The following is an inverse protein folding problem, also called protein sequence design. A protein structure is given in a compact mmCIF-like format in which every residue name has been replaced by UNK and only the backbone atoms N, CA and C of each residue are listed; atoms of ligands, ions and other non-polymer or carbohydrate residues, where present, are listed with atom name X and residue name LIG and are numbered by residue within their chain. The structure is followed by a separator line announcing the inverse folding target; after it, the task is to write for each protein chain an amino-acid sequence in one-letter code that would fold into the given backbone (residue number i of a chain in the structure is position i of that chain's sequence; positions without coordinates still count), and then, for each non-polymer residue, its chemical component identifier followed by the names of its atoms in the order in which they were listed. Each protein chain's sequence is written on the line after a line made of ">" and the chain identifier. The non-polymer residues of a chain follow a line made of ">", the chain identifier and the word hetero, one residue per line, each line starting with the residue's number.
data_IF_093161969510
#
_entry.id   IF_093161969510
#
_cell.length_a   1.000
_cell.length_b   1.000
_cell.length_c   1.000
_cell.angle_alpha   90.00
_cell.angle_beta   90.00
_cell.angle_gamma   90.00
#
_symmetry.space_group_name_H-M   'P 1'
#
loop_
_entity.id
_entity.type
_entity.pdbx_description
1 polymer ?
#
# COMPACT_ATOMS: atom_id res chain seq x y z
N UNK A 1 7.18 27.70 -10.35
CA UNK A 1 7.04 26.29 -10.20
C UNK A 1 5.70 25.97 -10.10
N UNK A 2 4.88 24.78 -10.51
CA UNK A 2 3.36 24.33 -10.06
C UNK A 2 3.26 24.55 -8.91
N UNK A 3 1.67 24.95 -9.16
CA UNK A 3 0.98 24.69 -7.62
C UNK A 3 0.00 24.05 -7.43
N UNK A 4 -0.67 23.73 -8.27
CA UNK A 4 -1.46 23.00 -8.23
C UNK A 4 -1.30 21.66 -8.84
N UNK A 5 -1.46 20.16 -8.93
CA UNK A 5 -1.45 19.24 -9.29
C UNK A 5 -2.52 18.42 -9.44
N UNK A 6 -2.24 17.76 -11.10
CA UNK A 6 -3.02 16.18 -10.97
C UNK A 6 -2.61 15.17 -10.37
N UNK A 7 -2.98 14.54 -9.10
CA UNK A 7 -2.12 13.44 -9.13
C UNK A 7 -3.11 12.24 -8.74
N UNK A 8 -1.88 11.33 -8.66
CA UNK A 8 -2.57 9.46 -9.03
C UNK A 8 -1.85 8.89 -7.46
N UNK A 9 -2.54 8.11 -6.85
CA UNK A 9 -2.75 7.28 -6.06
C UNK A 9 -2.06 6.00 -6.65
N UNK A 10 -1.63 4.79 -6.78
CA UNK A 10 -1.69 3.99 -7.61
C UNK A 10 -1.54 2.69 -6.57
N UNK A 11 -2.82 1.77 -6.71
CA UNK A 11 -3.02 0.76 -6.21
C UNK A 11 -3.33 -0.66 -6.64
N UNK A 12 -3.08 -2.12 -5.56
CA UNK A 12 -3.36 -3.27 -6.19
C UNK A 12 -4.57 -3.27 -6.66
N UNK A 13 -5.29 -3.81 -7.64
CA UNK A 13 -6.39 -4.12 -8.41
C UNK A 13 -7.31 -4.99 -7.09
N UNK A 14 -8.54 -4.24 -7.03
CA UNK A 14 -9.40 -4.26 -5.99
C UNK A 14 -8.83 -3.80 -4.76
N UNK A 15 -8.00 -3.20 -4.57
CA UNK A 15 -7.76 -1.90 -3.06
C UNK A 15 -8.00 -0.60 -3.55
N UNK A 16 -8.70 -0.39 -4.73
CA UNK A 16 -8.78 1.23 -5.53
C UNK A 16 -10.03 1.86 -4.67
N UNK A 17 -10.87 1.29 -3.94
CA UNK A 17 -11.75 1.64 -3.32
C UNK A 17 -11.68 2.11 -1.74
N UNK A 18 -10.58 1.33 -1.30
CA UNK A 18 -10.11 1.68 0.48
C UNK A 18 -9.24 2.85 -0.34
N UNK A 19 -8.21 3.32 -1.15
CA UNK A 19 -7.15 4.25 -1.76
C UNK A 19 -7.91 5.28 -1.49
N UNK A 20 -9.66 5.07 -2.30
CA UNK A 20 -10.07 6.20 -2.58
C UNK A 20 -11.05 6.69 -1.48
N UNK A 21 -11.20 6.20 -0.34
CA UNK A 21 -11.63 6.22 1.20
C UNK A 21 -10.54 6.86 1.86
N UNK A 22 -9.50 6.65 1.67
CA UNK A 22 -8.20 7.44 2.58
C UNK A 22 -8.39 8.68 2.21
N UNK A 23 -7.93 8.62 1.06
CA UNK A 23 -8.13 10.25 0.39
C UNK A 23 -9.41 11.03 0.72
N UNK A 24 -10.04 10.41 0.72
CA UNK A 24 -11.55 11.28 1.29
C UNK A 24 -11.41 11.68 2.28
N UNK A 25 -10.81 10.36 3.01
CA UNK A 25 -10.93 11.03 4.69
C UNK A 25 -9.94 12.30 5.01
N UNK A 26 -8.78 12.38 4.03
CA UNK A 26 -8.11 13.58 4.38
C UNK A 26 -8.67 14.80 3.31
N UNK A 27 -10.07 14.47 3.14
CA UNK A 27 -10.45 15.95 1.94
C UNK A 27 -10.33 16.20 0.48
N UNK A 28 -9.73 15.09 0.09
CA UNK A 28 -9.54 15.02 -0.91
C UNK A 28 -10.97 14.18 -2.18
N UNK A 29 -10.97 15.48 -2.87
CA UNK A 29 -11.88 14.54 -3.95
C UNK A 29 -11.22 13.59 -4.52
N UNK A 30 -12.15 12.38 -5.20
CA UNK A 30 -11.46 11.14 -6.11
C UNK A 30 -12.05 11.10 -7.23
N UNK A 31 -11.43 10.76 -7.60
CA UNK A 31 -12.27 9.63 -9.64
C UNK A 31 -11.11 8.13 -9.20
N UNK A 32 -11.80 7.30 -9.01
CA UNK A 32 -11.69 5.93 -8.92
C UNK A 32 -11.44 5.26 -10.06
N UNK A 33 -10.63 5.30 -10.36
CA UNK A 33 -10.10 3.63 -11.82
C UNK A 33 -9.53 2.79 -11.63
N UNK A 34 -9.53 1.55 -12.90
CA UNK A 34 -8.62 0.88 -12.42
C UNK A 34 -7.03 0.89 -11.75
N UNK A 35 -6.98 0.10 -11.17
CA UNK A 35 -5.51 -0.28 -10.05
C UNK A 35 -4.69 1.64 -10.08
N UNK A 36 -5.69 2.80 -9.84
CA UNK A 36 -5.45 3.58 -9.50
C UNK A 36 -6.78 4.65 -8.84
N UNK A 37 -6.43 6.16 -8.21
CA UNK A 37 -7.20 7.01 -8.00
C UNK A 37 -6.47 8.05 -8.27
N UNK A 38 -7.69 9.20 -8.86
CA UNK A 38 -7.00 10.39 -9.07
C UNK A 38 -7.85 11.38 -7.95
N UNK A 39 -6.75 12.44 -7.64
CA UNK A 39 -7.22 13.05 -6.79
C UNK A 39 -6.39 14.74 -7.31
N UNK A 40 -6.79 15.93 -7.17
CA UNK A 40 -6.22 16.73 -7.46
C UNK A 40 -5.78 17.82 -5.60
N UNK A 41 -4.46 18.59 -5.48
CA UNK A 41 -3.72 18.94 -4.77
C UNK A 41 -2.63 19.72 -5.10
N UNK A 42 -2.00 20.57 -3.94
CA UNK A 42 -1.23 21.18 -4.11
C UNK A 42 0.61 20.39 -3.02
N UNK A 43 1.24 21.63 -3.24
CA UNK A 43 2.64 20.67 -2.58
C UNK A 43 2.45 19.89 -1.23
N UNK A 44 1.54 20.17 -0.34
CA UNK A 44 1.18 19.90 0.71
C UNK A 44 0.08 18.83 0.77
N UNK A 45 -0.27 18.54 -0.27
CA UNK A 45 -1.07 17.00 -1.09
C UNK A 45 0.04 16.37 -1.16
N UNK A 46 0.67 16.12 -1.64
CA UNK A 46 2.32 15.60 -1.88
C UNK A 46 2.41 15.18 -0.50
N UNK A 47 2.46 15.86 0.70
CA UNK A 47 3.34 15.52 1.83
C UNK A 47 2.48 14.65 1.90
N UNK A 48 1.17 14.91 2.64
CA UNK A 48 0.08 14.60 3.56
C UNK A 48 0.31 13.63 3.05
N UNK A 49 0.19 13.10 1.18
CA UNK A 49 -0.64 11.34 0.92
C UNK A 49 0.18 10.77 0.60
N UNK A 50 1.49 11.12 0.69
CA UNK A 50 3.02 10.15 0.89
C UNK A 50 2.83 9.69 2.51
N UNK A 51 2.91 10.34 3.11
CA UNK A 51 2.70 10.46 4.91
C UNK A 51 2.08 9.29 5.41
N UNK A 52 0.41 9.67 4.82
CA UNK A 52 -1.29 8.87 5.26
C UNK A 52 -1.02 8.12 4.62
N UNK A 53 -1.09 7.77 2.99
CA UNK A 53 -2.05 6.38 2.77
C UNK A 53 -1.40 4.96 2.87
N UNK A 54 -2.47 4.16 3.07
CA UNK A 54 -1.55 3.08 3.67
C UNK A 54 -1.86 2.17 2.87
N UNK A 55 -3.36 1.69 1.91
CA UNK A 55 -3.36 1.11 1.37
C UNK A 55 -2.53 1.90 -0.30
N UNK A 56 -2.36 2.55 -0.25
CA UNK A 56 -1.61 3.11 -2.13
C UNK A 56 -0.06 2.51 -2.04
N UNK A 57 0.20 1.92 -3.19
CA UNK A 57 1.52 1.87 -3.69
C UNK A 57 2.74 2.92 -3.42
N UNK A 58 1.94 4.08 -4.70
CA UNK A 58 2.84 5.19 -4.32
C UNK A 58 1.74 6.31 -4.89
N UNK A 59 2.49 7.34 -4.91
CA UNK A 59 1.92 8.58 -5.16
C UNK A 59 2.59 9.05 -7.07
N UNK A 60 1.76 10.02 -7.55
CA UNK A 60 2.72 10.69 -8.80
C UNK A 60 2.05 11.98 -8.94
N UNK A 61 2.50 12.50 -9.98
CA UNK A 61 2.13 13.62 -10.38
C UNK A 61 1.88 13.47 -11.27
N UNK A 62 0.57 13.66 -12.41
CA UNK A 62 -0.14 13.69 -13.67
C UNK A 62 0.87 15.23 -14.45
N UNK A 63 1.80 14.41 -15.46
CA UNK A 63 2.56 16.03 -15.96
C UNK A 63 1.16 16.35 -17.39
N UNK A 64 1.07 14.93 -18.09
CA UNK A 64 -0.05 15.35 -19.18
C UNK A 64 -0.38 14.03 -19.58
N UNK A 65 -1.31 14.24 -20.53
CA UNK A 65 -2.17 12.74 -21.38
C UNK A 65 -2.50 13.31 -22.73
N UNK A 66 -1.96 12.57 -23.57
CA UNK A 66 -2.10 12.78 -24.77
C UNK A 66 -2.27 11.58 -25.62
N UNK A 67 -2.79 11.45 -26.97
CA UNK A 67 -2.70 10.46 -28.01
C UNK A 67 -1.20 10.30 -28.55
N UNK A 68 -0.60 8.99 -28.79
CA UNK A 68 0.46 9.06 -29.19
C UNK A 68 0.52 7.23 -29.93
N UNK A 69 0.54 7.54 -31.16
CA UNK A 69 0.67 6.31 -32.40
C UNK A 69 1.59 5.85 -32.86
N UNK A 70 2.09 7.05 -33.23
CA UNK A 70 3.94 7.34 -33.85
C UNK A 70 5.05 7.76 -32.97
N UNK A 71 6.40 7.64 -32.86
CA UNK A 71 7.14 7.84 -31.74
C UNK A 71 7.23 8.97 -31.92
N UNK A 72 6.97 9.97 -33.41
CA UNK A 72 6.98 11.41 -33.72
C UNK A 72 5.50 11.90 -32.58
N UNK A 73 4.49 11.66 -32.46
CA UNK A 73 3.59 12.20 -31.82
C UNK A 73 3.63 11.56 -30.19
N UNK A 74 4.77 10.88 -30.18
CA UNK A 74 5.40 10.94 -28.49
C UNK A 74 6.15 11.72 -28.47
N UNK A 75 7.30 12.29 -29.34
CA UNK A 75 8.12 13.11 -28.95
C UNK A 75 7.27 14.51 -29.11
N UNK A 76 6.45 14.90 -30.13
CA UNK A 76 5.64 16.57 -29.90
C UNK A 76 5.16 16.50 -28.24
N UNK A 77 3.86 15.18 -28.33
CA UNK A 77 3.54 15.64 -26.63
C UNK A 77 4.18 15.19 -25.69
N UNK A 78 5.24 14.57 -25.37
CA UNK A 78 6.39 15.00 -24.52
C UNK A 78 6.91 16.11 -24.47
N UNK A 79 7.22 17.08 -25.92
CA UNK A 79 7.58 18.19 -25.53
C UNK A 79 7.18 19.34 -25.29
N UNK A 80 5.50 19.13 -25.73
CA UNK A 80 4.56 20.24 -25.40
C UNK A 80 4.27 20.59 -23.90
N UNK A 81 4.59 19.57 -23.41
CA UNK A 81 4.89 19.83 -21.39
C UNK A 81 5.31 20.67 -21.29
N UNK A 82 4.39 21.33 -19.74
CA UNK A 82 4.97 22.47 -19.14
C UNK A 82 6.40 21.93 -18.15
N UNK A 83 7.77 21.38 -18.29
CA UNK A 83 8.76 20.49 -17.62
C UNK A 83 9.30 21.54 -16.86
N UNK A 84 9.37 23.10 -17.26
CA UNK A 84 9.96 24.10 -16.57
C UNK A 84 9.38 24.16 -14.88
N UNK A 85 7.81 23.56 -14.88
CA UNK A 85 7.02 24.11 -14.23
C UNK A 85 7.28 23.04 -12.60
N UNK A 86 7.71 22.10 -12.95
CA UNK A 86 8.62 20.59 -12.50
C UNK A 86 10.33 20.77 -12.02
N UNK A 87 10.86 20.62 -13.57
CA UNK A 87 12.40 20.41 -13.28
C UNK A 87 12.96 21.71 -13.34
N UNK A 88 13.84 21.82 -11.96
CA UNK A 88 14.77 23.04 -12.29
C UNK A 88 15.71 22.48 -13.02
N UNK A 89 16.70 23.60 -13.62
CA UNK A 89 17.67 23.37 -13.95
C UNK A 89 19.09 22.38 -13.17
N UNK A 90 19.70 21.34 -13.77
CA UNK A 90 20.46 20.28 -12.96
C UNK A 90 19.89 19.28 -12.36
N UNK A 91 18.39 19.30 -12.63
CA UNK A 91 17.81 18.27 -11.89
C UNK A 91 18.03 16.93 -12.92
N UNK A 92 18.09 15.78 -11.99
CA UNK A 92 18.24 14.48 -12.23
C UNK A 92 16.90 14.03 -12.68
N UNK A 93 16.84 13.72 -13.98
CA UNK A 93 15.13 13.13 -14.65
C UNK A 93 15.37 12.05 -15.82
N UNK A 94 15.47 11.02 -15.04
CA UNK A 94 15.46 9.20 -15.27
C UNK A 94 13.62 9.18 -16.14
N UNK A 95 14.00 8.48 -17.12
CA UNK A 95 12.27 7.80 -17.45
C UNK A 95 12.71 6.58 -16.95
N UNK A 96 12.37 6.30 -15.76
CA UNK A 96 12.42 5.29 -14.91
C UNK A 96 11.83 3.92 -15.28
N UNK A 97 10.50 4.35 -15.95
CA UNK A 97 9.79 3.28 -16.24
C UNK A 97 8.85 3.57 -17.58
N UNK A 98 9.03 2.73 -18.58
CA UNK A 98 7.84 2.64 -19.79
C UNK A 98 7.03 1.68 -18.98
N UNK A 99 5.84 1.51 -19.85
CA UNK A 99 4.55 0.56 -20.03
C UNK A 99 4.17 0.21 -21.19
N UNK A 100 3.85 -0.21 -22.05
CA UNK A 100 3.11 -0.12 -23.42
C UNK A 100 2.39 -1.03 -23.27
N UNK A 101 0.62 -0.98 -23.12
CA UNK A 101 -0.50 -2.10 -22.96
C UNK A 101 -1.36 -1.39 -24.21
N UNK A 102 -1.68 -2.53 -25.21
CA UNK A 102 -2.41 -2.86 -25.97
C UNK A 102 -2.60 -1.12 -27.38
N UNK A 103 -1.24 -1.06 -27.54
CA UNK A 103 -0.64 0.35 -28.19
C UNK A 103 0.26 0.03 -29.39
N UNK A 104 0.11 0.87 -30.64
CA UNK A 104 1.26 0.98 -31.45
C UNK A 104 2.24 0.87 -31.40
N UNK A 105 2.71 1.88 -30.54
CA UNK A 105 3.99 2.07 -29.78
C UNK A 105 4.02 0.76 -28.25
N UNK A 106 4.57 -0.13 -28.67
CA UNK A 106 5.06 -1.32 -27.76
C UNK A 106 6.42 -1.25 -27.55
N UNK A 107 7.45 -1.26 -28.02
CA UNK A 107 9.11 -1.09 -27.26
C UNK A 107 8.88 -0.22 -26.49
N UNK A 108 9.05 -0.65 -25.08
CA UNK A 108 9.39 0.36 -24.14
C UNK A 108 10.53 1.39 -24.13
N UNK A 109 11.49 0.44 -24.50
CA UNK A 109 13.24 0.97 -24.28
C UNK A 109 12.86 2.24 -25.41
N UNK A 110 12.46 2.04 -26.47
CA UNK A 110 12.84 3.01 -27.35
C UNK A 110 11.76 4.43 -27.13
N UNK A 111 10.02 4.00 -26.63
CA UNK A 111 9.68 4.92 -26.00
C UNK A 111 9.87 5.84 -24.48
N UNK A 112 11.13 5.11 -23.66
CA UNK A 112 11.78 5.76 -22.69
C UNK A 112 12.92 6.78 -23.41
N UNK A 113 13.62 6.12 -23.97
CA UNK A 113 14.65 6.80 -25.15
C UNK A 113 14.37 8.36 -25.76
N UNK A 114 13.08 8.32 -26.36
CA UNK A 114 12.31 9.23 -27.35
C UNK A 114 11.96 10.02 -26.16
N UNK A 115 11.46 9.97 -25.36
CA UNK A 115 10.74 10.61 -24.24
C UNK A 115 11.74 11.35 -23.25
N UNK A 116 12.82 10.47 -22.95
CA UNK A 116 14.10 11.58 -22.51
C UNK A 116 14.97 12.36 -23.20
N UNK A 117 14.54 12.81 -25.17
CA UNK A 117 14.97 12.97 -26.30
C UNK A 117 13.80 14.27 -25.73
N UNK A 118 12.80 14.84 -25.74
CA UNK A 118 11.76 15.62 -26.10
C UNK A 118 11.95 16.28 -25.01
N UNK A 119 12.11 16.19 -23.54
CA UNK A 119 12.46 16.50 -22.45
C UNK A 119 13.45 17.56 -22.02
N UNK A 120 14.95 16.74 -22.62
CA UNK A 120 15.92 17.22 -22.93
C UNK A 120 16.00 18.90 -23.40
N UNK A 121 15.08 18.40 -24.89
CA UNK A 121 14.91 18.94 -25.66
C UNK A 121 14.07 20.58 -25.42
N UNK A 122 13.01 19.99 -24.37
CA UNK A 122 12.07 21.33 -23.90
C UNK A 122 12.76 21.70 -23.15
N UNK A 123 13.50 21.61 -22.33
CA UNK A 123 14.72 21.85 -21.11
C UNK A 123 15.41 22.58 -21.45
N UNK A 124 16.73 22.75 -22.70
CA UNK A 124 17.56 23.21 -23.11
C UNK A 124 16.82 24.30 -23.82
N UNK A 125 15.53 24.40 -24.80
CA UNK A 125 15.31 25.91 -25.15
C UNK A 125 14.55 26.53 -24.04
N UNK A 126 14.11 26.09 -23.22
CA UNK A 126 13.42 26.97 -22.12
C UNK A 126 14.50 27.57 -21.43
N UNK A 127 15.31 26.49 -20.71
CA UNK A 127 16.78 27.50 -20.08
C UNK A 127 17.95 27.89 -20.97
N UNK A 128 17.13 28.30 -22.77
CA UNK A 128 18.77 29.15 -23.57
C UNK A 128 19.47 28.81 -23.51
N UNK A 129 19.53 26.87 -23.62
CA UNK A 129 21.00 26.20 -23.76
C UNK A 129 21.32 25.76 -24.89
N UNK A 130 22.62 25.87 -25.74
CA UNK A 130 22.81 25.54 -26.91
C UNK A 130 22.31 24.00 -26.95
N UNK A 131 21.72 24.07 -28.48
CA UNK A 131 21.51 22.64 -29.01
C UNK A 131 22.84 21.67 -29.43
N UNK A 132 23.05 20.81 -28.70
CA UNK A 132 24.12 19.38 -29.14
C UNK A 132 24.97 18.93 -27.41
N UNK A 133 24.95 20.89 -26.76
CA UNK A 133 25.14 20.17 -25.27
C UNK A 133 24.51 19.95 -24.77
N UNK A 134 25.17 18.56 -23.78
CA UNK A 134 24.48 17.51 -22.37
C UNK A 134 24.26 18.47 -21.79
N UNK A 135 22.61 18.60 -20.62
CA UNK A 135 22.31 19.47 -19.53
C UNK A 135 23.02 18.75 -18.54
N UNK A 136 23.71 19.19 -17.55
CA UNK A 136 23.83 18.59 -16.09
C UNK A 136 22.92 18.33 -15.38
N UNK A 137 23.40 17.05 -14.97
CA UNK A 137 22.19 16.01 -14.20
C UNK A 137 22.93 16.11 -12.90
N UNK A 138 22.95 17.31 -11.99
CA UNK A 138 23.58 17.05 -11.12
C UNK A 138 22.60 16.83 -9.38
N UNK A 139 21.36 17.47 -9.80
CA UNK A 139 20.50 18.01 -8.52
C UNK A 139 19.79 17.01 -8.03
N UNK A 140 19.00 17.39 -7.67
CA UNK A 140 17.47 16.18 -6.99
C UNK A 140 17.09 15.90 -8.16
N UNK A 141 16.22 13.81 -7.67
CA UNK A 141 16.49 13.32 -8.48
C UNK A 141 14.60 13.48 -8.97
N UNK A 142 13.87 13.62 -10.15
CA UNK A 142 12.84 13.52 -10.46
C UNK A 142 12.63 12.43 -11.88
N UNK A 143 11.81 11.04 -10.69
CA UNK A 143 11.72 9.99 -12.09
C UNK A 143 10.64 10.04 -12.38
N UNK A 144 10.58 10.07 -14.08
CA UNK A 144 9.65 10.17 -14.72
C UNK A 144 9.04 8.94 -15.10
N UNK A 145 8.03 8.50 -15.06
CA UNK A 145 7.53 7.45 -16.19
C UNK A 145 6.58 7.53 -17.37
N UNK A 146 6.41 6.73 -18.28
CA UNK A 146 5.48 6.92 -19.64
C UNK A 146 4.67 5.44 -19.67
N UNK A 147 3.19 5.81 -19.24
CA UNK A 147 2.38 4.84 -19.76
C UNK A 147 1.69 5.12 -20.85
N UNK A 148 1.31 4.18 -21.82
CA UNK A 148 1.09 4.02 -23.29
C UNK A 148 -0.64 3.19 -22.73
N UNK A 149 -1.73 3.49 -22.50
CA UNK A 149 -2.48 2.28 -23.09
C UNK A 149 -3.56 2.87 -23.71
N UNK A 150 -3.80 1.88 -24.75
CA UNK A 150 -4.66 2.05 -26.22
C UNK A 150 -4.08 3.14 -26.96
N UNK A 151 -3.26 3.30 -27.17
CA UNK A 151 -2.45 4.45 -27.85
C UNK A 151 -2.70 5.98 -27.34
N UNK A 152 -2.91 6.18 -26.14
CA UNK A 152 -3.38 7.51 -24.79
C UNK A 152 -1.79 7.61 -24.09
N UNK A 153 -1.36 8.22 -24.06
CA UNK A 153 0.38 8.67 -23.05
C UNK A 153 0.05 9.33 -22.33
N UNK A 154 0.21 8.72 -20.62
CA UNK A 154 0.52 9.35 -19.49
C UNK A 154 1.72 9.73 -19.38
N UNK A 155 1.98 10.94 -19.01
CA UNK A 155 3.53 11.20 -18.32
C UNK A 155 3.52 11.48 -16.69
N UNK A 156 4.10 10.74 -15.87
CA UNK A 156 4.36 10.83 -14.68
C UNK A 156 5.35 11.42 -13.95
N UNK A 157 5.39 11.66 -12.73
CA UNK A 157 6.37 11.90 -11.98
C UNK A 157 6.02 11.61 -10.55
N UNK A 158 7.20 10.55 -10.13
CA UNK A 158 7.08 9.43 -8.42
C UNK A 158 7.53 10.39 -7.42
N UNK A 159 6.43 10.98 -6.69
CA UNK A 159 6.87 11.66 -5.86
C UNK A 159 7.27 10.76 -4.48
N UNK A 160 7.11 9.53 -4.41
CA UNK A 160 7.28 8.68 -3.42
C UNK A 160 8.52 8.24 -3.44
N UNK A 161 9.42 7.76 -4.23
CA UNK A 161 10.39 7.02 -4.34
C UNK A 161 10.70 5.60 -4.11
N UNK A 162 10.79 5.14 -2.95
CA UNK A 162 10.52 3.74 -2.67
C UNK A 162 9.08 3.36 -2.50
N UNK A 163 8.66 2.44 -2.72
CA UNK A 163 7.06 2.20 -2.97
C UNK A 163 6.62 2.50 -1.34
N UNK A 164 5.21 3.16 -1.53
CA UNK A 164 4.86 3.30 -0.05
C UNK A 164 4.51 1.83 1.00
N UNK A 165 4.79 0.72 0.60
CA UNK A 165 4.49 -0.50 1.58
C UNK A 165 6.06 -0.71 2.09
N UNK A 166 7.24 -0.06 1.79
CA UNK A 166 8.52 0.08 2.51
C UNK A 166 8.38 0.66 3.38
N UNK A 167 7.60 0.29 4.74
CA UNK A 167 7.32 1.71 5.71
C UNK A 167 8.48 1.48 6.70
N UNK A 168 9.84 1.23 6.37
CA UNK A 168 11.01 1.01 7.29
C UNK A 168 11.05 0.08 8.42
N UNK A 169 10.21 -0.42 9.05
CA UNK A 169 9.89 -1.51 9.52
C UNK A 169 10.45 -2.96 9.66
N UNK A 170 10.42 -3.03 8.63
CA UNK A 170 10.60 -5.02 8.56
C UNK A 170 12.04 -5.16 7.96
N UNK A 171 12.66 -5.51 9.05
CA UNK A 171 14.18 -6.08 9.04
C UNK A 171 14.22 -7.35 8.21
N UNK A 172 13.53 -8.02 8.74
CA UNK A 172 13.81 -9.48 7.91
C UNK A 172 11.78 -9.88 7.62
N UNK A 173 11.95 -10.70 7.17
CA UNK A 173 10.15 -11.26 6.16
C UNK A 173 10.03 -12.37 5.98
N UNK A 174 11.16 -13.69 5.92
CA UNK A 174 10.76 -14.96 5.89
C UNK A 174 10.36 -15.13 4.38
N UNK A 175 10.01 -16.15 4.08
CA UNK A 175 9.08 -16.98 2.92
C UNK A 175 8.32 -16.11 2.29
N UNK A 176 8.33 -14.55 1.59
CA UNK A 176 7.21 -13.95 1.01
C UNK A 176 6.05 -13.82 1.76
N UNK A 177 6.64 -12.21 2.39
CA UNK A 177 5.57 -11.61 3.49
C UNK A 177 4.22 -11.31 2.74
N UNK A 178 3.21 -10.93 3.15
CA UNK A 178 1.96 -10.05 2.52
C UNK A 178 2.55 -8.79 2.77
N UNK A 179 2.33 -8.02 1.69
CA UNK A 179 2.59 -6.58 1.56
C UNK A 179 1.89 -5.68 2.50
N UNK A 180 2.58 -4.93 3.11
CA UNK A 180 1.74 -4.16 4.38
C UNK A 180 1.00 -3.42 3.88
N UNK A 181 0.62 -2.49 2.51
CA UNK A 181 -0.05 -1.99 2.44
C UNK A 181 -1.55 -2.61 2.01
N UNK A 182 -1.54 -4.37 1.02
CA UNK A 182 -2.28 -5.13 0.98
C UNK A 182 -2.96 -5.38 2.51
N UNK A 183 -2.44 -5.57 3.36
CA UNK A 183 -2.00 -5.68 5.55
C UNK A 183 -3.19 -5.00 5.89
N UNK A 184 -2.86 -3.60 5.45
CA UNK A 184 -4.01 -2.51 5.93
C UNK A 184 -4.89 -2.20 5.43
N UNK A 185 -5.21 -2.63 3.99
CA UNK A 185 -6.24 -2.40 3.17
C UNK A 185 -7.26 -3.28 3.38
N UNK A 186 -6.67 -4.54 3.86
CA UNK A 186 -7.77 -5.55 4.42
C UNK A 186 -8.58 -5.57 5.68
N UNK A 187 -7.04 -4.67 6.69
CA UNK A 187 -8.23 -4.37 8.29
C UNK A 187 -8.81 -3.13 7.63
N UNK A 188 -8.66 -2.51 6.74
CA UNK A 188 -9.54 -1.39 6.68
C UNK A 188 -11.08 -1.98 5.65
N UNK A 189 -10.91 -3.26 5.20
CA UNK A 189 -12.29 -3.93 4.44
C UNK A 189 -13.07 -4.64 5.58
N UNK A 190 -12.35 -4.96 6.53
CA UNK A 190 -12.39 -5.22 8.00
C UNK A 190 -13.30 -4.39 9.10
N UNK A 191 -14.12 -5.10 9.77
CA UNK A 191 -15.08 -4.12 11.31
C UNK A 191 -13.93 -4.31 12.35
N UNK A 192 -12.95 -4.23 12.11
CA UNK A 192 -12.05 -4.39 13.33
C UNK A 192 -11.89 -2.48 13.35
N UNK A 193 -12.05 -2.69 15.02
CA UNK A 193 -11.70 -0.86 15.69
C UNK A 193 -10.61 -1.11 16.63
N UNK A 194 -10.29 0.29 17.34
CA UNK A 194 -9.32 0.16 18.22
C UNK A 194 -9.92 -0.80 19.78
N UNK A 195 -11.15 -0.63 19.78
CA UNK A 195 -11.61 -1.20 21.00
C UNK A 195 -12.09 -2.91 20.72
N UNK A 196 -11.34 -3.57 19.86
CA UNK A 196 -11.74 -5.04 19.81
C UNK A 196 -11.03 -5.40 19.42
N UNK A 197 -10.60 -7.05 20.28
CA UNK A 197 -9.46 -7.77 19.95
C UNK A 197 -9.60 -7.72 18.44
N UNK A 198 -8.06 -8.10 18.53
CA UNK A 198 -7.32 -8.94 17.10
C UNK A 198 -6.44 -10.13 17.14
N UNK A 199 -6.53 -10.89 16.28
CA UNK A 199 -5.58 -12.22 16.33
C UNK A 199 -5.44 -12.16 15.09
N UNK A 200 -4.28 -11.86 14.78
CA UNK A 200 -3.69 -12.95 13.85
C UNK A 200 -2.76 -14.49 13.84
N UNK A 201 -3.60 -15.53 13.76
CA UNK A 201 -3.32 -17.02 13.99
C UNK A 201 -2.24 -17.73 13.13
N UNK A 202 -1.57 -17.03 12.28
CA UNK A 202 -0.81 -17.05 11.32
C UNK A 202 -0.04 -16.17 10.70
N UNK A 203 0.95 -14.73 12.11
CA UNK A 203 1.20 -14.10 11.92
C UNK A 203 2.67 -14.03 11.13
N UNK A 204 3.31 -14.96 10.83
CA UNK A 204 4.31 -15.17 10.13
C UNK A 204 4.87 -13.86 10.71
N UNK A 205 5.63 -12.86 9.69
CA UNK A 205 6.62 -11.80 10.41
C UNK A 205 5.53 -10.38 10.47
N UNK A 206 4.61 -11.04 11.53
CA UNK A 206 3.70 -9.86 12.39
C UNK A 206 3.09 -8.45 11.37
N UNK A 207 2.88 -8.85 9.59
CA UNK A 207 2.58 -7.86 9.27
C UNK A 207 1.16 -6.84 9.50
N UNK A 208 0.02 -8.01 9.49
CA UNK A 208 -0.98 -7.71 10.15
C UNK A 208 -1.16 -7.02 11.35
N UNK A 209 -0.36 -7.46 12.54
CA UNK A 209 -0.82 -7.05 14.00
C UNK A 209 0.02 -5.59 13.89
N UNK A 210 1.09 -5.50 13.25
CA UNK A 210 2.48 -4.07 13.31
C UNK A 210 1.27 -2.98 12.37
N UNK A 211 0.39 -3.23 11.22
CA UNK A 211 -0.25 -2.29 10.52
C UNK A 211 -1.75 -2.27 11.32
N UNK A 212 -2.34 -2.91 12.43
CA UNK A 212 -3.32 -2.67 13.04
C UNK A 212 -2.79 -1.86 13.97
N UNK A 213 -1.58 -2.34 14.65
CA UNK A 213 -1.23 -1.10 16.37
C UNK A 213 -1.12 0.02 14.96
N UNK A 214 -0.39 0.40 13.80
CA UNK A 214 -0.60 1.45 13.47
C UNK A 214 -1.63 2.43 13.41
N UNK A 215 -2.71 1.42 12.75
CA UNK A 215 -4.04 2.21 12.48
C UNK A 215 -4.67 2.84 14.23
N UNK A 216 -4.39 1.75 14.72
CA UNK A 216 -5.47 1.44 16.28
C UNK A 216 -4.76 3.01 16.94
N UNK A 217 -3.17 2.96 17.24
CA UNK A 217 -3.05 4.27 17.58
C UNK A 217 -2.72 5.44 16.54
N UNK A 218 -3.14 5.79 15.08
CA UNK A 218 -3.52 6.62 14.04
C UNK A 218 -1.84 7.21 14.06
N UNK A 219 -1.42 6.21 13.77
CA UNK A 219 0.10 6.75 13.69
C UNK A 219 0.29 6.25 12.04
N UNK A 220 1.03 7.46 11.53
CA UNK A 220 1.08 7.48 9.69
C UNK A 220 2.29 6.30 8.92
N UNK A 221 1.68 5.77 8.26
CA UNK A 221 2.65 4.54 7.87
C UNK A 221 3.87 5.19 7.01
N UNK A 222 3.67 6.69 6.95
CA UNK A 222 4.97 7.27 6.54
C UNK A 222 5.88 7.74 7.54
N UNK A 223 6.15 7.60 8.65
CA UNK A 223 6.51 8.19 9.60
C UNK A 223 7.81 8.33 10.06
N UNK A 224 8.32 7.03 10.08
CA UNK A 224 9.70 6.66 9.61
C UNK A 224 10.44 6.43 8.46
N UNK A 225 10.34 7.21 7.49
CA UNK A 225 10.95 6.89 6.32
C UNK A 225 10.85 8.42 5.33
N UNK A 226 11.73 8.61 4.37
CA UNK A 226 11.67 9.67 3.58
C UNK A 226 10.63 9.05 2.13
N UNK A 227 10.88 10.73 1.64
CA UNK A 227 9.76 10.75 0.34
C UNK A 227 10.71 11.46 -0.59
N UNK A 228 11.00 10.70 -2.02
CA UNK A 228 12.08 11.55 -3.42
C UNK A 228 11.46 12.61 -3.39
N UNK A 229 10.28 13.21 -3.15
CA UNK A 229 10.03 14.63 -3.35
C UNK A 229 10.70 15.63 -1.99
N UNK A 230 10.78 15.46 -1.06
CA UNK A 230 11.72 16.01 -0.07
C UNK A 230 13.23 16.68 -0.32
N UNK A 231 13.65 15.98 -1.75
CA UNK A 231 14.53 16.68 -1.87
C UNK A 231 15.02 17.76 -3.31
N UNK A 232 13.42 17.97 -3.18
CA UNK A 232 12.59 18.96 -4.62
C UNK A 232 12.89 20.04 -4.06
N UNK A 233 14.33 20.81 -4.51
CA UNK A 233 14.50 22.51 -4.16
C UNK A 233 13.10 23.27 -4.08
N UNK A 234 12.13 23.23 -4.84
CA UNK A 234 10.94 24.15 -4.78
C UNK A 234 10.15 23.56 -3.80
N UNK A 235 10.11 22.51 -2.81
CA UNK A 235 9.74 21.90 -1.62
C UNK A 235 9.89 22.63 -0.58
N UNK A 236 9.36 23.03 -0.04
CA UNK A 236 9.74 23.89 1.70
C UNK A 236 9.80 23.26 2.01
N UNK A 237 11.12 23.25 3.21
CA UNK A 237 11.24 21.77 4.58
C UNK A 237 10.41 22.46 5.19
N UNK A 238 9.62 23.65 5.93
CA UNK A 238 9.41 23.77 6.70
C UNK A 238 7.56 23.35 6.67
N UNK A 239 7.01 23.11 5.76
CA UNK A 239 6.09 22.49 4.63
C UNK A 239 5.98 21.21 5.15
N UNK A 240 6.87 20.49 4.39
CA UNK A 240 7.33 18.69 5.27
C UNK A 240 7.40 19.05 6.73
N UNK A 241 7.90 19.24 7.29
CA UNK A 241 8.25 19.56 8.81
C UNK A 241 6.30 19.68 9.37
N UNK A 242 5.80 20.55 9.05
CA UNK A 242 5.04 20.94 9.52
C UNK A 242 3.67 19.53 9.63
N UNK A 243 3.45 18.83 8.23
CA UNK A 243 2.98 17.82 8.18
C UNK A 243 3.45 16.72 8.83
N UNK A 244 4.72 16.72 9.44
CA UNK A 244 5.24 15.36 9.95
C UNK A 244 4.90 15.82 11.74
N UNK A 245 4.97 17.21 12.07
CA UNK A 245 4.63 17.31 13.11
C UNK A 245 3.04 17.55 13.52
N UNK A 246 2.08 17.77 12.46
CA UNK A 246 0.75 17.41 12.81
C UNK A 246 0.66 15.81 13.01
N UNK A 247 0.67 14.91 12.11
CA UNK A 247 1.04 13.81 11.78
C UNK A 247 1.19 12.62 13.45
N UNK A 248 2.59 13.64 14.36
CA UNK A 248 2.99 13.49 15.04
C UNK A 248 2.30 13.51 16.33
N UNK A 249 1.12 14.78 16.09
CA UNK A 249 0.44 15.49 17.04
C UNK A 249 -1.02 14.19 16.60
N UNK A 250 -1.43 13.65 16.26
CA UNK A 250 -2.91 12.90 15.82
C UNK A 250 -2.43 11.55 16.04
N UNK A 251 -1.39 10.94 16.49
CA UNK A 251 -0.38 9.58 17.05
C UNK A 251 -1.35 9.52 18.77
N UNK A 252 -1.94 8.92 18.63
CA UNK A 252 -2.33 8.40 19.86
C UNK A 252 -1.75 7.04 20.82
N UNK A 253 -0.76 7.58 21.20
CA UNK A 253 -0.15 6.39 21.97
C UNK A 253 -0.35 5.64 22.95
N UNK A 254 -1.35 6.47 23.52
CA UNK A 254 -2.27 6.16 24.87
C UNK A 254 -3.45 4.77 24.86
N UNK A 255 -3.76 4.49 23.58
CA UNK A 255 -4.83 3.79 23.57
C UNK A 255 -4.38 2.55 23.68
N UNK A 256 -5.25 1.73 24.33
CA UNK A 256 -4.87 0.43 25.18
C UNK A 256 -5.30 -0.35 23.76
N UNK A 257 -4.47 -1.23 22.96
CA UNK A 257 -4.75 -2.23 22.03
C UNK A 257 -4.66 -3.51 22.44
N UNK A 258 -5.44 -4.39 22.05
CA UNK A 258 -5.72 -5.66 22.19
C UNK A 258 -4.94 -7.09 21.49
N UNK A 259 -4.28 -6.63 20.48
CA UNK A 259 -3.46 -7.56 19.61
C UNK A 259 -2.61 -8.16 19.70
N UNK A 260 -2.77 -9.71 19.28
CA UNK A 260 -1.98 -10.72 19.23
C UNK A 260 -1.86 -11.43 18.10
N UNK A 261 -0.44 -11.78 17.81
CA UNK A 261 0.13 -12.68 16.69
C UNK A 261 0.58 -13.75 17.16
N UNK A 262 0.13 -15.07 16.36
CA UNK A 262 0.43 -16.62 16.71
C UNK A 262 1.43 -17.08 15.23
N UNK A 263 2.66 -18.10 15.39
CA UNK A 263 2.98 -18.50 14.63
C UNK A 263 3.50 -20.01 15.13
N UNK A 264 3.38 -20.92 14.34
CA UNK A 264 4.01 -22.23 15.07
C UNK A 264 5.56 -22.15 14.48
N UNK A 265 6.25 -21.61 13.58
CA UNK A 265 7.37 -21.41 13.41
C UNK A 265 7.85 -19.98 14.48
N UNK A 266 8.58 -20.85 15.42
CA UNK A 266 9.39 -19.82 16.10
C UNK A 266 10.14 -18.73 15.84
N UNK A 267 11.20 -19.16 14.68
CA UNK A 267 11.61 -18.18 13.86
C UNK A 267 10.93 -17.13 12.90
N UNK A 268 9.48 -17.42 12.85
CA UNK A 268 8.96 -15.98 12.61
C UNK A 268 8.19 -15.47 13.28
N UNK A 269 8.06 -15.76 14.52
CA UNK A 269 7.52 -15.11 15.56
C UNK A 269 8.51 -14.54 16.46
N UNK A 270 9.99 -14.49 16.19
CA UNK A 270 11.33 -13.66 16.65
C UNK A 270 11.19 -12.61 15.25
N UNK A 271 11.15 -12.64 14.53
CA UNK A 271 10.78 -12.27 13.10
C UNK A 271 10.30 -10.87 13.27
N UNK A 272 8.89 -11.61 13.66
CA UNK A 272 7.83 -10.56 14.02
C UNK A 272 8.18 -9.59 15.43
N UNK A 273 8.72 -9.94 16.46
CA UNK A 273 9.10 -9.39 17.56
C UNK A 273 10.28 -8.15 17.33
N UNK A 274 10.95 -8.86 16.38
CA UNK A 274 11.89 -7.56 16.00
C UNK A 274 11.14 -6.36 14.98
N UNK A 275 10.18 -7.08 14.16
CA UNK A 275 9.47 -5.38 13.12
C UNK A 275 8.96 -4.80 13.77
N UNK A 276 8.25 -5.45 14.95
CA UNK A 276 7.39 -4.31 16.12
C UNK A 276 8.14 -3.29 16.77
N UNK A 277 9.40 -4.40 17.22
CA UNK A 277 10.58 -3.25 17.34
C UNK A 277 10.92 -2.30 16.63
N UNK A 278 11.27 -2.26 15.74
CA UNK A 278 11.84 -1.36 14.85
C UNK A 278 10.63 -0.83 14.22
N UNK A 279 9.05 -0.84 14.35
CA UNK A 279 8.29 0.39 14.35
C UNK A 279 8.03 0.80 15.83
N UNK A 280 8.69 0.57 16.79
CA UNK A 280 8.20 1.20 18.20
C UNK A 280 7.06 0.69 18.75
N UNK A 281 7.00 -0.93 18.93
CA UNK A 281 5.19 -1.18 18.60
C UNK A 281 5.89 -2.72 19.88
N UNK A 282 6.81 -2.77 20.17
CA UNK A 282 7.20 -4.35 20.91
C UNK A 282 6.07 -4.27 22.19
N UNK A 283 5.65 -3.24 23.34
CA UNK A 283 4.68 -3.48 24.21
C UNK A 283 3.48 -3.07 23.70
N UNK A 284 2.92 -2.74 22.68
CA UNK A 284 1.61 -2.57 22.31
C UNK A 284 1.15 -4.27 21.07
N UNK A 285 2.33 -5.30 21.04
CA UNK A 285 1.94 -6.25 20.00
C UNK A 285 1.89 -7.15 21.13
N UNK A 286 1.26 -8.54 21.18
CA UNK A 286 1.60 -9.86 21.68
C UNK A 286 2.23 -10.86 20.78
N UNK A 287 3.26 -11.09 20.59
CA UNK A 287 3.51 -12.26 19.76
C UNK A 287 4.02 -13.59 20.57
N UNK A 288 3.34 -14.36 20.12
CA UNK A 288 3.34 -15.84 20.20
C UNK A 288 3.75 -16.84 19.73
N UNK A 289 4.45 -18.11 20.20
CA UNK A 289 4.76 -19.15 19.57
C UNK A 289 3.81 -20.28 20.13
N UNK A 290 2.67 -20.53 18.91
CA UNK A 290 1.20 -20.90 19.06
C UNK A 290 0.83 -22.12 18.25
N UNK A 291 0.67 -23.00 17.83
CA UNK A 291 -0.31 -24.12 17.31
C UNK A 291 -1.51 -22.78 16.50
N UNK A 292 -2.17 -22.65 16.13
CA UNK A 292 -3.47 -21.94 15.95
C UNK A 292 -4.91 -22.72 16.27
N UNK A 293 -4.53 -24.30 16.58
CA UNK A 293 -5.35 -25.40 17.12
C UNK A 293 -5.62 -25.43 18.68
N UNK A 294 -4.48 -24.85 19.31
CA UNK A 294 -4.25 -24.78 20.71
C UNK A 294 -4.94 -22.92 20.91
N UNK A 295 -5.36 -21.96 19.99
CA UNK A 295 -6.23 -20.60 20.41
C UNK A 295 -7.89 -21.21 20.88
N UNK A 296 -7.19 -20.47 21.83
CA UNK A 296 -8.98 -20.51 22.80
C UNK A 296 -8.94 -18.83 23.33
N UNK A 297 -9.93 -18.50 23.64
CA UNK A 297 -10.07 -17.47 24.48
C UNK A 297 -11.58 -17.24 25.16
N UNK A 298 -12.03 -16.71 25.69
CA UNK A 298 -13.34 -16.36 26.52
C UNK A 298 -13.27 -14.59 26.35
N UNK A 299 -12.88 -14.13 25.64
CA UNK A 299 -13.46 -12.63 24.90
C UNK A 299 -14.37 -13.01 23.69
N UNK A 300 -14.81 -11.44 23.63
CA UNK A 300 -15.85 -11.83 22.66
C UNK A 300 -15.71 -10.86 21.77
N UNK A 301 -16.73 -10.53 20.54
CA UNK A 301 -16.86 -9.53 19.33
C UNK A 301 -15.14 -9.09 19.06
N UNK A 302 -14.48 -9.94 18.99
CA UNK A 302 -12.75 -9.77 18.09
C UNK A 302 -13.35 -9.98 17.12
N UNK A 303 -11.71 -10.01 16.34
CA UNK A 303 -11.15 -9.76 15.01
C UNK A 303 -10.67 -10.81 14.66
N UNK A 304 -10.45 -12.50 14.04
CA UNK A 304 -9.47 -12.82 13.18
C UNK A 304 -8.94 -12.07 12.12
N UNK A 305 -7.83 -12.06 11.87
CA UNK A 305 -7.24 -11.62 10.29
C UNK A 305 -6.24 -13.22 10.29
N UNK A 306 -6.37 -13.62 8.82
CA UNK A 306 -4.93 -14.63 8.51
C UNK A 306 -5.18 -14.44 7.26
N UNK A 307 -3.75 -14.72 7.25
CA UNK A 307 -3.28 -14.83 5.60
C UNK A 307 -2.10 -16.28 5.33
N UNK A 308 -2.72 -17.28 5.78
CA UNK A 308 -2.72 -18.93 5.33
C UNK A 308 -1.83 -19.02 4.95
N UNK A 309 -0.87 -20.17 4.57
CA UNK A 309 -0.26 -20.64 3.92
C UNK A 309 -1.13 -20.82 2.58
N UNK A 310 -0.26 -20.41 1.18
CA UNK A 310 -0.95 -20.93 0.27
C UNK A 310 0.07 -21.22 -0.92
N UNK A 311 -0.55 -21.57 -2.20
CA UNK A 311 0.59 -21.31 -3.67
C UNK A 311 1.50 -22.39 -3.26
N UNK A 312 2.64 -21.32 -3.82
CA UNK A 312 4.36 -22.36 -4.05
C UNK A 312 4.96 -22.85 -2.32
N UNK A 313 4.35 -21.90 -1.43
CA UNK A 313 4.43 -22.28 -0.20
C UNK A 313 3.87 -23.74 0.12
N UNK A 314 3.44 -24.43 -0.31
CA UNK A 314 2.58 -25.43 0.12
C UNK A 314 3.88 -26.72 -0.64
N UNK A 315 3.88 -27.38 0.01
CA UNK A 315 4.59 -28.55 -0.43
C UNK A 315 3.97 -30.13 -0.44
N UNK A 316 2.63 -29.53 0.10
CA UNK A 316 2.02 -30.65 0.27
C UNK A 316 0.37 -30.19 0.43
N UNK A 317 -0.47 -30.48 -0.56
CA UNK A 317 -1.96 -29.99 -0.46
C UNK A 317 -2.45 -30.28 0.60
N UNK A 318 -2.38 -31.66 1.52
CA UNK A 318 -2.75 -32.56 2.17
C UNK A 318 -3.05 -31.92 3.94
N UNK A 319 -1.75 -31.47 3.84
CA UNK A 319 -1.34 -30.32 5.09
C UNK A 319 -2.32 -29.00 4.96
N UNK A 320 -2.89 -28.33 3.85
CA UNK A 320 -3.18 -27.35 3.36
C UNK A 320 -4.68 -27.96 3.96
N UNK A 321 -5.14 -28.77 3.34
CA UNK A 321 -6.66 -29.38 3.59
C UNK A 321 -7.11 -29.63 4.94
N UNK A 322 -5.70 -30.59 5.80
CA UNK A 322 -5.77 -30.62 7.22
C UNK A 322 -5.92 -29.17 7.91
N UNK A 323 -4.91 -28.05 7.95
CA UNK A 323 -5.07 -27.06 8.10
C UNK A 323 -6.16 -26.13 7.71
N UNK A 324 -6.75 -25.95 7.09
CA UNK A 324 -8.06 -25.54 6.96
C UNK A 324 -9.21 -25.73 7.58
N UNK A 325 -9.47 -27.14 7.44
CA UNK A 325 -10.35 -28.61 8.35
C UNK A 325 -9.86 -27.61 9.93
N UNK A 326 -8.94 -27.40 10.37
CA UNK A 326 -8.40 -27.44 12.20
C UNK A 326 -9.38 -25.69 12.38
N UNK A 327 -8.42 -25.05 10.90
CA UNK A 327 -8.83 -23.75 10.94
C UNK A 327 -10.77 -23.32 11.53
N UNK A 328 -11.25 -23.66 10.62
CA UNK A 328 -12.76 -23.95 10.57
C UNK A 328 -13.31 -24.95 12.34
N UNK A 329 -12.56 -25.57 12.36
CA UNK A 329 -12.76 -26.24 14.25
C UNK A 329 -12.74 -25.26 15.17
N UNK A 330 -11.75 -24.97 15.09
CA UNK A 330 -10.61 -23.88 15.94
C UNK A 330 -11.66 -22.53 16.75
N UNK A 331 -11.94 -22.21 15.25
CA UNK A 331 -12.65 -20.92 15.21
C UNK A 331 -14.34 -21.05 15.47
N UNK A 332 -14.74 -22.17 15.01
CA UNK A 332 -16.36 -22.66 15.33
C UNK A 332 -17.10 -22.00 16.57
N UNK A 333 -16.23 -22.20 17.61
CA UNK A 333 -17.14 -21.55 18.86
C UNK A 333 -16.75 -20.41 19.00
N UNK A 334 -16.15 -19.35 18.59
CA UNK A 334 -15.80 -18.23 18.54
C UNK A 334 -17.22 -16.83 17.44
N UNK A 335 -18.32 -17.63 17.93
CA UNK A 335 -19.60 -16.74 17.38
C UNK A 335 -19.49 -15.52 17.56
N UNK A 336 -19.26 -14.69 18.06
CA UNK A 336 -19.29 -13.18 17.78
C UNK A 336 -17.87 -12.34 17.68
N UNK A 337 -16.80 -13.10 17.35
CA UNK A 337 -15.83 -12.92 16.31
C UNK A 337 -16.44 -13.09 14.84
N UNK A 338 -15.60 -11.44 14.33
CA UNK A 338 -15.57 -11.50 12.77
C UNK A 338 -14.16 -12.15 12.15
N UNK A 339 -14.23 -13.29 11.50
CA UNK A 339 -13.09 -13.94 10.32
C UNK A 339 -12.80 -13.46 8.86
N UNK A 340 -11.64 -13.17 8.86
CA UNK A 340 -10.88 -12.26 7.75
C UNK A 340 -9.59 -13.34 6.90
N UNK A 341 -10.28 -14.34 6.53
CA UNK A 341 -9.44 -15.15 5.56
C UNK A 341 -9.24 -14.84 4.26
N UNK A 342 -7.42 -14.52 4.11
CA UNK A 342 -6.59 -14.41 2.71
C UNK A 342 -6.69 -15.94 2.36
N UNK A 343 -6.48 -16.29 0.88
CA UNK A 343 -6.08 -17.66 0.79
C UNK A 343 -6.37 -17.55 -1.31
N UNK A 344 -5.41 -17.97 -1.81
CA UNK A 344 -6.14 -18.55 -3.60
C UNK A 344 -6.95 -19.57 -3.83
N UNK A 345 -7.13 -20.59 -2.61
CA UNK A 345 -8.00 -21.65 -2.83
C UNK A 345 -9.29 -21.33 -2.92
N UNK A 346 -10.03 -21.65 -3.92
CA UNK A 346 -11.25 -21.47 -4.17
C UNK A 346 -12.34 -22.84 -3.37
N UNK A 347 -11.54 -23.54 -3.29
CA UNK A 347 -12.57 -24.38 -2.10
C UNK A 347 -11.91 -23.92 -0.61
N UNK A 348 -11.99 -23.04 -0.05
CA UNK A 348 -11.54 -23.12 0.85
C UNK A 348 -12.55 -22.83 2.25
N UNK A 349 -14.09 -22.37 1.80
CA UNK A 349 -15.27 -22.77 2.20
C UNK A 349 -15.41 -23.86 2.61
N UNK A 350 -15.38 -25.09 1.45
CA UNK A 350 -15.62 -26.51 1.69
C UNK A 350 -14.74 -27.24 2.90
N UNK A 351 -13.52 -26.86 2.90
CA UNK A 351 -12.37 -27.05 3.35
C UNK A 351 -12.72 -26.27 5.03
N UNK A 352 -12.89 -25.03 5.15
CA UNK A 352 -13.35 -24.70 6.04
C UNK A 352 -14.58 -25.01 7.12
N UNK A 353 -15.65 -25.64 5.90
CA UNK A 353 -16.19 -25.82 6.94
C UNK A 353 -17.67 -25.06 7.12
N UNK A 354 -17.62 -23.92 6.80
CA UNK A 354 -18.48 -22.69 6.56
C UNK A 354 -18.36 -21.62 5.18
N UNK A 355 -19.56 -21.76 4.78
CA UNK A 355 -19.67 -20.33 4.02
C UNK A 355 -19.69 -19.24 4.02
N UNK A 356 -18.67 -18.19 3.23
CA UNK A 356 -18.42 -17.34 4.03
C UNK A 356 -19.24 -15.74 3.40
N UNK A 357 -19.61 -15.16 4.17
CA UNK A 357 -20.71 -14.14 4.07
C UNK A 357 -20.61 -13.14 3.22
N UNK A 358 -19.20 -13.14 3.03
CA UNK A 358 -18.47 -12.18 1.87
C UNK A 358 -17.39 -12.50 1.22
N UNK A 359 -17.25 -12.51 0.04
CA UNK A 359 -15.94 -12.95 -1.04
C UNK A 359 -15.42 -11.99 -1.69
N UNK A 360 -14.09 -11.15 -1.33
CA UNK A 360 -14.04 -10.21 -2.39
C UNK A 360 -12.55 -10.61 -2.73
N UNK A 361 -12.94 -10.70 -4.22
CA UNK A 361 -11.24 -10.64 -5.09
C UNK A 361 -10.11 -9.55 -5.12
N UNK A 362 -8.95 -10.37 -4.72
CA UNK A 362 -7.99 -9.12 -4.56
C UNK A 362 -7.06 -10.12 -5.24
N UNK A 363 -5.74 -9.81 -5.39
CA UNK A 363 -4.69 -10.17 -5.91
C UNK A 363 -3.10 -9.76 -5.03
N UNK A 364 -2.54 -10.25 -4.68
CA UNK A 364 -1.19 -10.47 -4.16
C UNK A 364 -0.16 -10.62 -5.03
N UNK A 365 0.54 -9.65 -5.66
CA UNK A 365 1.15 -9.26 -6.83
C UNK A 365 0.62 -9.31 -8.26
N UNK A 366 1.13 -11.00 -8.92
CA UNK A 366 0.58 -11.20 -10.05
C UNK A 366 -0.60 -12.27 -9.68
N UNK A 367 -0.54 -13.06 -8.26
CA UNK A 367 -1.32 -14.56 -7.82
C UNK A 367 -2.61 -13.49 -7.33
N UNK A 368 -3.93 -14.03 -7.50
CA UNK A 368 -5.30 -14.12 -7.51
C UNK A 368 -5.60 -14.56 -5.73
N UNK A 369 -6.18 -13.65 -4.96
CA UNK A 369 -6.26 -14.47 -3.76
C UNK A 369 -7.97 -13.90 -3.49
N UNK A 370 -8.72 -14.46 -2.64
CA UNK A 370 -9.90 -13.84 -2.34
C UNK A 370 -10.26 -13.98 -0.94
N UNK A 371 -10.56 -13.12 -0.43
CA UNK A 371 -10.68 -12.57 0.87
C UNK A 371 -12.07 -13.04 1.66
N UNK A 372 -11.98 -13.90 1.90
CA UNK A 372 -13.44 -14.64 3.07
C UNK A 372 -14.03 -13.66 4.31
N UNK A 373 -15.08 -13.67 4.04
CA UNK A 373 -15.06 -12.75 5.07
C UNK A 373 -16.54 -13.28 6.39
N UNK A 374 -16.52 -13.41 7.25
CA UNK A 374 -17.11 -14.23 8.16
C UNK A 374 -17.66 -13.03 9.61
N UNK A 375 -18.67 -12.87 9.15
CA UNK A 375 -19.68 -11.53 10.39
C UNK A 375 -20.06 -12.30 11.85
N UNK A 376 -19.16 -11.94 13.04
CA UNK A 376 -19.86 -12.56 14.23
C UNK A 376 -21.02 -11.86 14.63
N UNK A 377 -21.40 -12.75 15.35
CA UNK A 377 -22.57 -12.25 15.70
C UNK A 377 -22.52 -11.09 16.60
N UNK A 378 -24.06 -10.82 16.32
CA UNK A 378 -24.26 -9.37 17.53
C UNK A 378 -24.71 -9.84 18.98
N UNK A 379 -23.63 -9.30 19.90
CA UNK A 379 -23.45 -9.25 21.16
C UNK A 379 -24.98 -8.20 21.53
N UNK A 380 -25.95 -8.88 22.62
CA UNK A 380 -27.18 -7.73 23.07
C UNK A 380 -26.16 -7.18 24.35
N UNK A 381 -26.88 -6.23 24.24
CA UNK A 381 -26.19 -5.15 25.32
C UNK A 381 -25.92 -5.45 27.12
N UNK A 382 -27.09 -6.66 27.09
CA UNK A 382 -27.43 -7.10 28.59
C UNK A 382 -26.43 -8.60 28.79
N UNK A 383 -25.65 -9.04 28.15
CA UNK A 383 -24.67 -9.87 27.67
C UNK A 383 -23.21 -9.63 28.41
N UNK A 384 -22.96 -8.27 27.77
CA UNK A 384 -21.77 -7.61 28.13
C UNK A 384 -21.17 -7.05 29.21
N UNK A 385 -22.59 -6.87 29.89
CA UNK A 385 -22.07 -6.19 31.58
C UNK A 385 -21.85 -7.44 32.72
N UNK A 386 -22.04 -8.59 32.21
CA UNK A 386 -21.47 -10.17 32.81
C UNK A 386 -20.25 -10.52 32.55
N UNK A 387 -19.30 -10.10 31.82
CA UNK A 387 -18.39 -10.63 31.54
C UNK A 387 -17.16 -9.71 31.59
N UNK A 388 -17.94 -8.48 32.26
CA UNK A 388 -16.47 -7.42 32.69
C UNK A 388 -16.44 -7.51 34.12
#
# INVERSE_FOLDING_TARGET
>A
MKETFTLVATAAAGLESVVGRELRELGYETQVENGKVRFQGDVRAIAETNLWLRAADRIKIVVGEFPARTFEELFQGVFALDWENYLPLGAKFPISKAKCVKSKLHNEPSVQAISKKAVVKKLQKYFHRPEGVPLQETGAEFKIEVSILKDKATILIDTTGASLFKRGYRTDKGGAPIKENMAAAILELSNWYPDKPLIDPTCGSGTFCIEAAMIGMNIAPGFNRDFAFEAWNWVGKDLVQSVRDEADSKANYDVALDIMGCDIDSRMVEIAKANAREAGLEDVVKFKQMRLQDLKTDKINGVIISNPPYGERLLDDKAVDILYNEMGQTFAPLKTWSKFILTSDEQFESKYGMKADKKRKLYNGTLRVDLYQYFGERVRRSEARKVN
#
